data_IF_800222259788
#
_entry.id   IF_800222259788
#
_cell.length_a   1.000
_cell.length_b   1.000
_cell.length_c   1.000
_cell.angle_alpha   90.00
_cell.angle_beta   90.00
_cell.angle_gamma   90.00
#
_symmetry.space_group_name_H-M   'P 1'
#
loop_
_entity.id
_entity.type
_entity.pdbx_description
1 polymer ?
#
# COMPACT_ATOMS: atom_id res chain seq x y z
N UNK A 1 -11.39 -6.38 -5.34
CA UNK A 1 -9.97 -5.60 -4.73
C UNK A 1 -9.09 -5.65 -5.25
N UNK A 2 -8.57 -4.76 -5.65
CA UNK A 2 -7.20 -4.48 -7.06
C UNK A 2 -6.10 -4.10 -5.93
N UNK A 3 -4.75 -4.76 -6.36
CA UNK A 3 -3.37 -4.03 -5.75
C UNK A 3 -2.95 -3.07 -6.79
N UNK A 4 -2.86 -1.85 -6.65
CA UNK A 4 -2.31 -0.58 -7.27
C UNK A 4 -0.54 -0.71 -7.28
N UNK A 5 -0.46 -0.59 -6.39
CA UNK A 5 0.90 -1.38 -6.33
C UNK A 5 1.70 -1.18 -5.02
N UNK A 6 2.70 -1.29 -4.71
CA UNK A 6 3.77 -1.33 -3.39
C UNK A 6 4.78 -0.42 -3.50
N UNK A 7 5.40 0.24 -2.31
CA UNK A 7 6.19 1.17 -2.25
C UNK A 7 7.20 0.33 -1.01
N UNK A 8 8.02 0.84 -1.64
CA UNK A 8 8.89 0.82 0.15
C UNK A 8 9.81 1.79 0.15
N UNK A 9 9.62 1.78 1.81
CA UNK A 9 10.26 3.08 2.51
C UNK A 9 12.23 2.48 2.12
N UNK A 10 12.57 3.89 1.78
CA UNK A 10 14.44 3.86 1.35
C UNK A 10 15.01 2.99 2.44
N UNK A 11 14.76 3.04 3.99
CA UNK A 11 15.44 2.69 4.90
C UNK A 11 15.18 1.01 5.13
N UNK A 12 14.47 0.81 4.42
CA UNK A 12 13.83 -0.92 4.41
C UNK A 12 13.36 -1.35 5.23
N UNK A 13 12.68 -0.46 6.20
CA UNK A 13 12.49 -1.05 7.42
C UNK A 13 10.74 -1.28 7.15
N UNK A 14 10.02 -1.14 5.79
CA UNK A 14 8.50 -0.84 5.83
C UNK A 14 8.01 -0.73 4.37
N UNK A 15 7.43 -1.68 4.02
CA UNK A 15 6.45 -1.34 2.62
C UNK A 15 5.19 -0.69 2.96
N UNK A 16 4.84 -0.16 2.09
CA UNK A 16 3.38 0.41 1.86
C UNK A 16 2.77 -0.22 0.11
N UNK A 17 1.63 -0.92 1.10
CA UNK A 17 0.61 -1.68 0.24
C UNK A 17 -0.07 -0.81 -0.60
N UNK A 18 -0.72 -0.19 -1.88
CA UNK A 18 -1.71 0.83 -2.43
C UNK A 18 -2.52 -0.31 -2.87
N UNK A 19 -3.92 -0.49 -1.70
CA UNK A 19 -5.00 -0.92 -2.66
C UNK A 19 -6.42 -0.08 -2.86
N UNK A 20 -7.18 -0.78 -4.19
CA UNK A 20 -8.57 -0.68 -4.48
C UNK A 20 -9.85 -1.27 -4.06
N UNK A 21 -10.34 -0.53 -3.15
CA UNK A 21 -11.32 -1.90 -3.05
C UNK A 21 -12.54 -0.93 -2.40
N UNK A 22 -14.10 -1.23 -2.77
CA UNK A 22 -15.53 -1.24 -3.16
C UNK A 22 -15.96 -1.20 -1.40
N UNK A 23 -15.27 -1.99 -0.69
CA UNK A 23 -16.08 -2.47 0.33
C UNK A 23 -14.69 -2.91 1.38
N UNK A 24 -15.24 -3.05 2.86
CA UNK A 24 -14.02 -2.93 3.30
C UNK A 24 -13.68 -4.41 3.57
N UNK A 25 -12.65 -4.38 3.71
CA UNK A 25 -11.98 -6.11 3.59
C UNK A 25 -10.55 -5.22 5.01
N UNK A 26 -10.71 -7.16 5.70
CA UNK A 26 -10.37 -7.74 6.84
C UNK A 26 -8.87 -8.15 6.38
N UNK A 27 -7.21 -7.20 6.30
CA UNK A 27 -6.20 -7.77 6.14
C UNK A 27 -5.56 -8.79 7.11
N UNK A 28 -6.28 -8.84 7.93
CA UNK A 28 -5.23 -9.59 8.95
C UNK A 28 -4.47 -10.94 9.11
N UNK A 29 -5.01 -11.65 8.41
CA UNK A 29 -4.63 -12.81 7.87
C UNK A 29 -3.26 -12.37 6.92
N UNK A 30 -3.53 -12.04 6.26
CA UNK A 30 -3.12 -11.74 5.13
C UNK A 30 -1.63 -11.05 5.50
N UNK A 31 -1.57 -9.55 6.66
CA UNK A 31 -0.80 -9.51 7.02
C UNK A 31 0.23 -10.27 7.79
N UNK A 32 -0.34 -11.39 8.34
CA UNK A 32 0.47 -12.19 9.58
C UNK A 32 0.72 -13.00 8.21
N UNK A 33 0.94 -13.15 7.04
CA UNK A 33 1.48 -14.42 6.32
C UNK A 33 2.36 -13.32 5.92
N UNK A 34 2.16 -12.15 5.51
CA UNK A 34 3.43 -11.19 4.53
C UNK A 34 4.25 -11.08 5.67
N UNK A 35 3.80 -10.65 6.82
CA UNK A 35 5.34 -10.31 7.95
C UNK A 35 6.21 -11.15 8.56
N UNK A 36 5.24 -12.92 8.17
CA UNK A 36 6.67 -14.00 8.61
C UNK A 36 7.32 -14.38 7.15
N UNK A 37 7.18 -13.80 5.94
CA UNK A 37 7.62 -13.90 4.62
C UNK A 37 8.67 -12.66 4.72
N UNK A 38 8.70 -11.35 4.88
CA UNK A 38 9.14 -10.07 4.82
C UNK A 38 10.14 -9.75 6.05
N UNK A 39 10.03 -10.02 7.19
CA UNK A 39 9.77 -9.40 8.19
C UNK A 39 10.25 -8.46 8.53
N UNK A 40 9.02 -7.38 7.96
CA UNK A 40 9.69 -5.93 7.84
C UNK A 40 7.58 -5.48 8.52
N UNK A 41 7.72 -4.21 8.84
CA UNK A 41 6.72 -3.60 8.99
C UNK A 41 5.92 -3.29 7.74
N UNK A 42 4.50 -3.90 7.52
CA UNK A 42 3.84 -3.82 6.06
C UNK A 42 2.67 -2.97 6.95
N UNK A 43 1.95 -1.82 5.71
CA UNK A 43 0.89 -0.84 5.90
C UNK A 43 0.47 -1.30 4.50
N UNK A 44 -0.97 -0.59 5.14
CA UNK A 44 -2.07 -0.91 3.49
C UNK A 44 -2.51 0.64 3.67
N UNK A 45 -2.92 1.20 2.53
CA UNK A 45 -3.48 2.32 2.43
C UNK A 45 -4.02 2.03 1.27
N UNK A 46 -5.81 2.63 1.72
CA UNK A 46 -6.71 2.23 0.62
C UNK A 46 -6.77 3.54 -0.24
N UNK A 47 -6.34 3.29 -1.04
CA UNK A 47 -6.75 4.56 -2.02
C UNK A 47 -8.04 4.99 -2.13
N UNK A 48 -8.41 6.12 -1.77
CA UNK A 48 -9.46 6.98 -1.62
C UNK A 48 -9.49 8.10 -2.64
N UNK A 49 -9.19 7.70 -4.07
CA UNK A 49 -8.90 9.01 -5.07
C UNK A 49 -8.78 10.21 -4.24
N UNK A 50 -6.95 10.66 -4.02
CA UNK A 50 -6.39 11.91 -3.96
C UNK A 50 -5.36 11.98 -3.59
N UNK A 51 -4.29 11.02 -3.79
CA UNK A 51 -3.14 11.69 -3.97
C UNK A 51 -2.75 11.42 -5.00
N UNK A 52 -2.78 11.33 -6.15
CA UNK A 52 -2.15 11.31 -7.60
C UNK A 52 -2.17 12.42 -8.56
N UNK A 53 -3.33 13.53 -8.30
CA UNK A 53 -2.92 15.32 -8.44
C UNK A 53 -1.85 15.60 -8.44
N UNK A 54 -1.17 15.59 -7.27
CA UNK A 54 0.22 16.52 -7.32
C UNK A 54 1.28 16.35 -8.34
N UNK A 55 1.77 14.67 -8.38
CA UNK A 55 2.87 14.15 -9.46
C UNK A 55 2.35 14.63 -10.91
N UNK A 56 1.01 14.66 -11.14
CA UNK A 56 0.85 15.07 -12.52
C UNK A 56 1.41 16.74 -12.72
N UNK A 57 1.00 17.23 -11.80
CA UNK A 57 1.02 18.98 -11.61
C UNK A 57 2.90 18.98 -12.00
N UNK A 58 3.66 18.47 -11.63
CA UNK A 58 5.19 18.60 -11.47
C UNK A 58 5.48 18.27 -12.98
N UNK A 59 4.94 16.81 -13.77
CA UNK A 59 5.36 16.65 -15.13
C UNK A 59 4.91 17.21 -16.46
N UNK A 60 3.81 17.73 -16.07
CA UNK A 60 3.56 19.01 -17.29
C UNK A 60 3.78 20.49 -16.92
#
# INVERSE_FOLDING_TARGET
>A
MEIIGCEYQWDMKKITFYFKSGKRIDFRDLLKELFKLFKIRIWLCADKKSVNLFIKEIIE
#
